data_IF_757597969382
#
_entry.id   IF_757597969382
#
_cell.length_a   1.000
_cell.length_b   1.000
_cell.length_c   1.000
_cell.angle_alpha   90.00
_cell.angle_beta   90.00
_cell.angle_gamma   90.00
#
_symmetry.space_group_name_H-M   'P 1'
#
loop_
_entity.id
_entity.type
_entity.pdbx_description
1 polymer ?
#
# COMPACT_ATOMS: atom_id res chain seq x y z
N UNK A 1 -24.25 -17.53 2.42
CA UNK A 1 -24.12 -16.84 3.48
C UNK A 1 -22.92 -16.71 4.32
N UNK A 2 -22.46 -15.76 3.56
CA UNK A 2 -20.84 -15.11 4.42
C UNK A 2 -20.84 -14.73 5.54
N UNK A 3 -20.76 -15.02 6.44
CA UNK A 3 -20.54 -14.73 8.20
C UNK A 3 -19.76 -12.91 7.86
N UNK A 4 -20.61 -12.36 9.19
CA UNK A 4 -20.62 -10.40 8.85
C UNK A 4 -18.76 -10.24 8.95
N UNK A 5 -17.95 -10.90 8.70
CA UNK A 5 -16.49 -10.99 8.96
C UNK A 5 -16.04 -11.63 8.14
N UNK A 6 -16.78 -11.91 7.09
CA UNK A 6 -15.80 -12.71 6.09
C UNK A 6 -14.41 -12.37 4.88
N UNK A 7 -14.00 -12.52 4.74
CA UNK A 7 -12.75 -12.25 3.14
C UNK A 7 -13.07 -13.30 2.26
N UNK A 8 -14.05 -14.26 2.06
CA UNK A 8 -13.85 -14.95 0.63
C UNK A 8 -14.05 -14.04 -0.42
N UNK A 9 -13.09 -14.16 -1.67
CA UNK A 9 -12.36 -15.90 -1.27
C UNK A 9 -10.73 -15.96 -0.91
N UNK A 10 -10.62 -14.61 -0.28
CA UNK A 10 -9.30 -14.90 0.37
C UNK A 10 -9.58 -15.67 1.78
N UNK A 11 -8.36 -16.25 1.97
CA UNK A 11 -8.33 -17.40 3.32
C UNK A 11 -8.06 -16.94 4.47
N UNK A 12 -8.51 -17.26 5.61
CA UNK A 12 -8.55 -17.00 6.81
C UNK A 12 -8.85 -15.02 6.96
N UNK A 13 -8.10 -14.54 8.26
CA UNK A 13 -8.57 -13.42 8.70
C UNK A 13 -7.58 -12.94 9.96
N UNK A 14 -8.26 -11.94 10.05
CA UNK A 14 -7.54 -11.15 11.29
C UNK A 14 -6.28 -12.45 12.34
N UNK A 15 -5.01 -11.68 12.47
CA UNK A 15 -4.60 -12.63 12.91
C UNK A 15 -3.37 -13.89 12.46
N UNK A 16 -3.79 -14.16 10.93
CA UNK A 16 -3.35 -14.99 9.85
C UNK A 16 -2.08 -14.11 9.28
N UNK A 17 -1.20 -14.99 8.66
CA UNK A 17 -0.52 -14.50 7.59
C UNK A 17 -1.12 -14.68 6.24
N UNK A 18 -2.01 -15.76 5.94
CA UNK A 18 -2.92 -15.52 4.98
C UNK A 18 -3.23 -14.18 4.25
N UNK A 19 -3.99 -14.35 3.17
CA UNK A 19 -4.40 -13.39 2.76
C UNK A 19 -5.44 -12.97 2.95
N UNK A 20 -6.24 -13.28 3.13
CA UNK A 20 -7.88 -12.59 4.29
C UNK A 20 -7.27 -11.75 5.45
N UNK A 21 -5.82 -12.31 5.99
CA UNK A 21 -5.25 -11.59 7.04
C UNK A 21 -4.42 -10.15 6.91
N UNK A 22 -4.23 -9.83 5.72
CA UNK A 22 -2.62 -9.27 5.38
C UNK A 22 -3.36 -8.19 4.25
N UNK A 23 -4.12 -8.94 3.15
CA UNK A 23 -4.69 -8.22 2.24
C UNK A 23 -6.00 -6.82 2.74
N UNK A 24 -5.66 -5.54 2.44
CA UNK A 24 -6.31 -4.63 2.66
C UNK A 24 -6.79 -3.84 1.74
N UNK A 25 -8.59 -3.65 1.73
CA UNK A 25 -8.83 -2.36 0.66
C UNK A 25 -7.86 -1.19 1.20
N UNK A 26 -7.85 -0.54 -0.25
CA UNK A 26 -7.08 1.20 -0.59
C UNK A 26 -7.47 1.73 -1.54
N UNK A 27 -8.24 2.68 -1.09
CA UNK A 27 -8.86 3.69 -2.08
C UNK A 27 -7.81 4.79 -1.69
N UNK A 28 -7.36 6.04 -2.82
CA UNK A 28 -6.94 6.86 -2.51
C UNK A 28 -7.75 7.88 -3.82
N UNK A 29 -8.10 9.22 -3.25
CA UNK A 29 -8.64 10.34 -3.89
C UNK A 29 -8.01 11.86 -4.25
N UNK A 30 -7.43 12.03 -4.88
CA UNK A 30 -6.73 13.06 -4.86
C UNK A 30 -7.16 14.06 -6.57
N UNK A 31 -7.93 14.83 -6.54
CA UNK A 31 -7.73 15.57 -7.12
C UNK A 31 -7.03 16.79 -8.02
N UNK A 32 -6.71 16.42 -9.40
CA UNK A 32 -5.47 16.79 -10.11
C UNK A 32 -4.88 16.06 -10.36
N UNK A 33 -4.31 15.07 -9.60
CA UNK A 33 -3.31 13.52 -9.55
C UNK A 33 -3.60 12.56 -9.72
N UNK A 34 -4.75 12.12 -8.96
CA UNK A 34 -5.52 10.48 -9.28
C UNK A 34 -6.47 10.64 -10.32
N UNK A 35 -6.21 9.51 -11.62
CA UNK A 35 -7.42 9.28 -12.49
C UNK A 35 -8.28 9.36 -11.66
N UNK A 36 -9.50 9.50 -11.25
CA UNK A 36 -10.91 9.09 -10.60
C UNK A 36 -11.50 7.45 -11.77
N UNK A 37 -11.72 6.71 -10.91
CA UNK A 37 -12.41 5.21 -11.55
C UNK A 37 -11.11 4.61 -12.14
N UNK A 38 -9.80 4.80 -11.96
CA UNK A 38 -8.83 3.59 -12.02
C UNK A 38 -8.46 2.89 -10.83
N UNK A 39 -7.99 1.85 -11.49
CA UNK A 39 -7.21 0.61 -10.67
C UNK A 39 -6.05 0.77 -10.69
N UNK A 40 -5.17 0.27 -9.87
CA UNK A 40 -3.31 -0.13 -10.04
C UNK A 40 -3.67 -1.46 -8.98
N UNK A 41 -2.77 -2.50 -9.63
CA UNK A 41 -2.52 -3.75 -9.22
C UNK A 41 -1.70 -4.24 -8.90
N UNK A 42 -0.23 -2.93 -8.65
CA UNK A 42 0.58 -3.26 -8.14
C UNK A 42 0.90 -3.32 -6.83
N UNK A 43 1.09 -4.48 -6.12
CA UNK A 43 1.44 -4.36 -4.46
C UNK A 43 1.78 -3.85 -3.59
N UNK A 44 1.56 -2.87 -2.74
CA UNK A 44 2.14 -2.03 -2.13
C UNK A 44 2.06 -2.47 -0.64
N UNK A 45 2.59 -2.19 0.35
CA UNK A 45 2.54 -2.25 2.25
C UNK A 45 2.07 -0.82 2.93
N UNK A 46 1.82 -1.08 4.06
CA UNK A 46 1.67 0.01 5.00
C UNK A 46 2.69 0.96 5.26
N UNK A 47 3.89 0.42 4.53
CA UNK A 47 4.92 1.04 5.18
C UNK A 47 5.25 1.95 4.18
N UNK A 48 5.10 1.98 2.81
CA UNK A 48 4.68 2.59 1.90
C UNK A 48 4.27 4.26 1.76
N UNK A 49 3.23 4.35 2.81
CA UNK A 49 2.36 5.44 3.74
C UNK A 49 3.38 6.51 3.70
N UNK A 50 4.12 5.87 4.49
CA UNK A 50 5.00 7.27 5.05
C UNK A 50 5.98 8.13 4.16
N UNK A 51 6.54 7.57 3.44
CA UNK A 51 7.08 8.22 1.82
C UNK A 51 6.25 8.88 1.31
N UNK A 52 5.43 8.07 1.06
CA UNK A 52 4.17 8.68 0.28
C UNK A 52 3.62 10.18 0.94
N UNK A 53 3.14 9.95 1.68
CA UNK A 53 2.86 10.94 2.39
C UNK A 53 3.38 12.07 2.61
N UNK A 54 4.73 12.28 3.06
CA UNK A 54 5.73 12.97 2.47
C UNK A 54 5.88 13.63 1.49
N UNK A 55 6.32 12.90 0.50
CA UNK A 55 5.78 13.53 -0.99
C UNK A 55 4.88 14.18 -2.11
N UNK A 56 3.62 13.72 -0.96
CA UNK A 56 2.37 14.35 -1.36
C UNK A 56 2.61 16.19 -0.31
N UNK A 57 2.80 15.61 0.86
CA UNK A 57 3.30 17.30 1.51
C UNK A 57 4.37 18.08 1.19
N UNK A 58 5.33 17.51 -0.18
CA UNK A 58 6.39 18.41 -0.39
C UNK A 58 7.47 18.39 0.83
N UNK A 59 7.60 17.33 1.50
CA UNK A 59 8.51 17.35 2.89
C UNK A 59 9.78 16.26 2.80
N UNK A 60 10.99 16.68 3.34
CA UNK A 60 11.74 15.78 3.13
C UNK A 60 11.58 14.61 4.47
N UNK A 61 11.11 15.03 5.10
CA UNK A 61 11.09 13.98 6.31
C UNK A 61 11.94 14.52 7.26
N UNK A 62 12.63 13.08 8.02
CA UNK A 62 13.25 13.36 9.72
C UNK A 62 14.94 12.69 8.77
N UNK A 63 15.29 13.20 9.20
CA UNK A 63 16.70 12.47 7.94
C UNK A 63 17.19 11.18 8.88
N UNK A 64 17.37 11.19 10.01
CA UNK A 64 17.79 10.39 10.68
C UNK A 64 16.68 8.67 10.76
N UNK A 65 15.52 9.13 10.87
CA UNK A 65 14.56 8.29 9.89
C UNK A 65 14.75 7.82 8.82
N UNK A 66 14.97 9.01 8.18
CA UNK A 66 14.74 8.21 6.41
C UNK A 66 16.40 7.39 6.39
N UNK A 67 16.86 7.32 6.63
CA UNK A 67 18.71 6.54 6.85
C UNK A 67 18.23 5.18 6.58
N UNK A 68 16.98 4.37 7.23
CA UNK A 68 16.65 3.01 7.00
C UNK A 68 14.78 2.98 7.01
N UNK A 69 14.84 3.70 5.52
CA UNK A 69 13.06 3.09 5.41
C UNK A 69 12.88 1.73 4.46
N UNK A 70 12.15 1.20 5.06
CA UNK A 70 11.85 -0.51 4.08
C UNK A 70 10.45 0.07 3.11
N UNK A 71 9.78 1.08 3.23
CA UNK A 71 8.70 1.60 2.32
C UNK A 71 9.27 2.35 1.46
N UNK A 72 8.37 2.44 -0.15
CA UNK A 72 9.15 3.30 -1.14
C UNK A 72 7.83 4.44 -1.39
N UNK A 73 7.63 5.27 -1.74
CA UNK A 73 6.82 6.28 -2.17
C UNK A 73 6.02 5.51 -3.28
N UNK A 74 4.82 5.27 -3.15
CA UNK A 74 3.68 5.11 -4.07
C UNK A 74 3.09 5.87 -5.00
N UNK A 75 4.04 7.46 -4.86
CA UNK A 75 3.16 9.14 -5.71
C UNK A 75 3.14 8.36 -7.32
N UNK A 76 4.19 7.51 -7.82
CA UNK A 76 4.50 7.90 -9.32
C UNK A 76 2.80 6.35 -9.96
N UNK A 77 2.95 5.70 -9.23
CA UNK A 77 1.52 4.52 -8.96
C UNK A 77 0.00 5.35 -8.58
N UNK A 78 -0.08 6.27 -8.11
CA UNK A 78 -0.89 7.48 -8.10
C UNK A 78 -0.94 8.87 -8.97
N UNK A 79 0.13 8.76 -9.94
CA UNK A 79 0.22 9.71 -11.08
C UNK A 79 -0.60 8.99 -12.20
N UNK A 80 0.30 7.66 -12.44
CA UNK A 80 -0.01 7.05 -13.34
C UNK A 80 -0.05 5.36 -13.11
N UNK A 81 -1.04 4.69 -13.21
CA UNK A 81 -1.53 3.52 -12.46
C UNK A 81 -0.76 2.39 -12.93
N UNK A 82 0.00 2.38 -14.35
CA UNK A 82 0.79 2.16 -15.79
C UNK A 82 2.01 2.28 -14.76
N UNK A 83 2.44 3.05 -14.15
CA UNK A 83 4.17 3.54 -14.18
C UNK A 83 4.81 2.19 -13.75
N UNK A 84 5.97 1.74 -13.82
CA UNK A 84 6.85 1.27 -14.02
C UNK A 84 7.07 0.62 -12.56
N UNK A 85 6.98 -0.41 -11.76
CA UNK A 85 6.75 -0.73 -10.56
C UNK A 85 8.14 -2.31 -10.37
N UNK A 86 9.36 -1.83 -10.35
CA UNK A 86 9.88 -3.04 -10.00
C UNK A 86 9.67 -3.99 -9.01
N UNK A 87 9.42 -4.72 -8.84
CA UNK A 87 9.88 -6.39 -8.49
C UNK A 87 10.13 -5.92 -6.73
N UNK A 88 9.92 -5.81 -5.66
CA UNK A 88 10.44 -6.25 -4.89
C UNK A 88 9.69 -6.97 -3.78
N UNK A 89 10.48 -7.97 -2.63
CA UNK A 89 10.15 -8.89 -2.16
C UNK A 89 9.14 -8.00 -0.99
N UNK A 90 7.96 -8.37 -0.44
CA UNK A 90 7.18 -7.93 0.84
C UNK A 90 7.29 -8.94 1.45
N UNK A 91 7.64 -8.28 3.11
CA UNK A 91 8.16 -9.20 4.26
C UNK A 91 6.58 -8.79 5.27
N UNK A 92 6.67 -10.41 5.71
CA UNK A 92 6.06 -10.24 6.81
C UNK A 92 6.73 -11.16 7.72
N UNK A 93 6.36 -10.85 9.47
CA UNK A 93 6.92 -12.21 10.29
C UNK A 93 5.88 -12.22 11.70
N UNK A 94 5.28 -13.00 11.81
CA UNK A 94 4.52 -13.67 12.87
C UNK A 94 4.79 -14.93 13.48
N UNK A 95 5.21 -14.95 14.79
CA UNK A 95 5.15 -14.04 15.91
C UNK A 95 6.89 -13.28 15.36
#
# INVERSE_FOLDING_TARGET
NARVTSNHPLRSGKGSLYEGGIREPMIVRWPGVVEPGTACHAPVLSTDFYPTILAMAGLEGDPDHNRILDGRSILPLLENPAAPWPARPLYWHYP
#
